data_IF_792769498469
#
_entry.id   IF_792769498469
#
_cell.length_a   1.000
_cell.length_b   1.000
_cell.length_c   1.000
_cell.angle_alpha   90.00
_cell.angle_beta   90.00
_cell.angle_gamma   90.00
#
_symmetry.space_group_name_H-M   'P 1'
#
loop_
_entity.id
_entity.type
_entity.pdbx_description
1 polymer ?
#
# COMPACT_ATOMS: atom_id res chain seq x y z
N UNK A 1 -46.41 -110.78 44.86
CA UNK A 1 -45.28 -111.23 43.32
C UNK A 1 -45.27 -109.98 42.09
N UNK A 2 -44.27 -110.00 41.63
CA UNK A 2 -43.47 -109.07 41.62
C UNK A 2 -42.98 -107.87 40.89
N UNK A 3 -41.59 -106.97 41.31
CA UNK A 3 -41.08 -106.43 40.02
C UNK A 3 -41.28 -105.29 39.49
N UNK A 4 -40.60 -103.99 39.84
CA UNK A 4 -39.43 -104.16 39.68
C UNK A 4 -39.18 -102.57 38.55
N UNK A 5 -39.28 -101.41 38.61
CA UNK A 5 -38.34 -100.77 37.85
C UNK A 5 -38.12 -99.47 38.11
N UNK A 6 -37.53 -98.40 38.76
CA UNK A 6 -35.66 -97.73 38.69
C UNK A 6 -36.34 -96.84 37.95
N UNK A 7 -36.34 -95.76 38.79
CA UNK A 7 -35.86 -94.18 38.50
C UNK A 7 -34.97 -94.56 37.64
N UNK A 8 -35.04 -93.56 36.49
CA UNK A 8 -33.87 -93.36 35.67
C UNK A 8 -33.84 -91.40 35.35
N UNK A 9 -33.22 -90.87 35.87
CA UNK A 9 -32.49 -89.60 35.65
C UNK A 9 -32.11 -89.80 34.53
N UNK A 10 -32.90 -88.97 33.25
CA UNK A 10 -31.90 -89.03 32.14
C UNK A 10 -31.74 -87.33 31.82
N UNK A 11 -30.58 -86.84 32.52
CA UNK A 11 -29.59 -85.78 32.09
C UNK A 11 -30.21 -85.19 30.73
N UNK A 12 -30.58 -83.81 30.81
CA UNK A 12 -30.52 -82.69 30.37
C UNK A 12 -29.30 -82.86 29.10
N UNK A 13 -29.70 -82.73 27.78
CA UNK A 13 -28.74 -81.83 27.23
C UNK A 13 -29.46 -81.59 25.35
N UNK A 14 -30.80 -80.78 25.83
CA UNK A 14 -31.08 -80.06 24.91
C UNK A 14 -30.04 -78.97 24.65
N UNK A 15 -29.32 -79.01 23.59
CA UNK A 15 -28.00 -78.23 23.23
C UNK A 15 -28.77 -76.53 22.65
N UNK A 16 -29.35 -76.08 23.99
CA UNK A 16 -29.30 -74.07 23.34
C UNK A 16 -28.24 -73.67 22.35
N UNK A 17 -28.90 -73.83 21.20
CA UNK A 17 -28.18 -73.12 19.97
C UNK A 17 -28.11 -71.41 21.02
N UNK A 18 -26.89 -71.42 21.52
CA UNK A 18 -26.19 -70.07 22.10
C UNK A 18 -26.56 -68.78 20.40
N UNK A 19 -26.43 -67.97 20.87
CA UNK A 19 -26.79 -66.79 20.51
C UNK A 19 -28.72 -66.30 19.78
N UNK A 20 -29.32 -65.88 21.01
CA UNK A 20 -30.51 -64.74 20.71
C UNK A 20 -29.63 -63.69 20.93
N UNK A 21 -29.58 -62.73 19.93
CA UNK A 21 -28.90 -62.02 19.56
C UNK A 21 -29.32 -60.84 20.83
N UNK A 22 -28.35 -60.00 20.95
CA UNK A 22 -29.28 -58.84 22.04
C UNK A 22 -30.51 -58.54 21.52
N UNK A 23 -31.41 -58.75 22.80
CA UNK A 23 -32.72 -57.83 22.76
C UNK A 23 -32.63 -56.58 22.36
N UNK A 24 -32.76 -55.81 21.67
CA UNK A 24 -32.55 -54.76 20.77
C UNK A 24 -33.76 -53.99 21.72
N UNK A 25 -33.66 -53.28 23.25
CA UNK A 25 -34.58 -53.04 24.16
C UNK A 25 -34.66 -51.64 23.92
N UNK A 26 -35.80 -51.27 22.74
CA UNK A 26 -36.20 -50.39 22.85
C UNK A 26 -36.64 -49.53 24.20
N UNK A 27 -35.98 -48.80 24.63
CA UNK A 27 -35.93 -47.78 25.68
C UNK A 27 -36.96 -46.58 25.50
N UNK A 28 -38.74 -46.50 25.24
CA UNK A 28 -39.92 -45.51 24.57
C UNK A 28 -39.60 -44.39 26.13
N UNK A 29 -38.23 -44.32 26.66
CA UNK A 29 -37.95 -43.39 27.28
C UNK A 29 -38.31 -42.24 27.08
N UNK A 30 -38.90 -40.90 27.01
CA UNK A 30 -39.06 -40.00 26.56
C UNK A 30 -37.90 -38.65 27.25
N UNK A 31 -37.11 -38.92 26.56
CA UNK A 31 -35.81 -37.87 27.18
C UNK A 31 -36.34 -36.62 27.26
N UNK A 32 -37.11 -36.24 28.24
CA UNK A 32 -37.45 -34.90 28.48
C UNK A 32 -36.31 -33.55 29.41
N UNK A 33 -35.69 -33.52 28.23
CA UNK A 33 -34.57 -32.01 28.36
C UNK A 33 -35.41 -30.80 28.74
N UNK A 34 -36.60 -30.65 29.27
CA UNK A 34 -37.37 -28.82 29.23
C UNK A 34 -36.43 -28.47 30.38
N UNK A 35 -35.89 -29.59 31.50
CA UNK A 35 -34.83 -29.00 32.59
C UNK A 35 -33.84 -29.29 32.50
N UNK A 36 -33.26 -29.23 31.56
CA UNK A 36 -31.07 -29.11 31.18
C UNK A 36 -31.11 -27.66 30.75
N UNK A 37 -30.73 -27.18 31.64
CA UNK A 37 -29.98 -25.68 32.14
C UNK A 37 -28.67 -25.88 31.52
N UNK A 38 -28.23 -25.38 30.76
CA UNK A 38 -26.45 -25.14 30.01
C UNK A 38 -25.90 -24.54 31.50
N UNK A 39 -24.90 -25.52 32.32
CA UNK A 39 -24.06 -24.81 33.26
C UNK A 39 -23.21 -24.26 32.94
N UNK A 40 -23.07 -22.47 32.87
CA UNK A 40 -21.94 -21.95 32.50
C UNK A 40 -21.01 -21.90 33.08
N UNK A 41 -19.62 -22.84 33.10
CA UNK A 41 -18.42 -22.82 33.49
C UNK A 41 -17.95 -21.35 33.07
N UNK A 42 -17.42 -20.70 34.78
CA UNK A 42 -16.74 -19.08 34.20
C UNK A 42 -15.66 -19.53 33.93
N UNK A 43 -15.00 -19.99 34.00
CA UNK A 43 -13.78 -20.63 33.69
C UNK A 43 -13.40 -20.80 32.13
N UNK A 44 -14.37 -21.42 31.32
CA UNK A 44 -14.49 -21.73 29.91
C UNK A 44 -14.70 -20.65 29.20
N UNK A 45 -15.41 -19.57 30.05
CA UNK A 45 -15.63 -18.13 29.33
C UNK A 45 -14.66 -17.06 28.99
N UNK A 46 -13.61 -17.41 30.43
CA UNK A 46 -12.12 -16.86 30.64
C UNK A 46 -11.36 -16.95 29.79
N UNK A 47 -11.24 -18.51 29.24
CA UNK A 47 -10.53 -19.16 28.12
C UNK A 47 -11.01 -18.72 26.84
N UNK A 48 -12.16 -18.66 26.35
CA UNK A 48 -12.24 -18.20 25.33
C UNK A 48 -12.50 -16.54 25.33
N UNK A 49 -12.52 -15.77 26.14
CA UNK A 49 -11.80 -14.43 26.23
C UNK A 49 -10.62 -14.40 25.84
N UNK A 50 -9.72 -15.12 26.11
CA UNK A 50 -7.87 -14.74 25.84
C UNK A 50 -7.93 -15.24 24.66
N UNK A 51 -8.76 -16.07 23.88
CA UNK A 51 -8.75 -17.02 22.71
C UNK A 51 -9.12 -15.49 21.57
N UNK A 52 -9.98 -15.07 21.76
CA UNK A 52 -10.94 -14.09 21.32
C UNK A 52 -10.17 -12.44 21.46
N UNK A 53 -9.15 -12.60 22.59
CA UNK A 53 -8.59 -11.68 22.57
C UNK A 53 -7.21 -11.78 21.48
N UNK A 54 -6.59 -12.54 21.72
CA UNK A 54 -5.36 -13.08 20.96
C UNK A 54 -5.82 -13.06 19.31
N UNK A 55 -6.70 -13.71 19.07
CA UNK A 55 -7.39 -13.58 17.60
C UNK A 55 -7.76 -12.01 17.36
N UNK A 56 -8.32 -11.24 17.76
CA UNK A 56 -8.76 -10.28 17.69
C UNK A 56 -7.05 -9.33 17.73
N UNK A 57 -6.07 -9.10 18.22
CA UNK A 57 -4.52 -9.08 18.08
C UNK A 57 -4.26 -9.52 16.89
N UNK A 58 -3.96 -10.90 16.02
CA UNK A 58 -3.52 -10.43 15.44
C UNK A 58 -3.95 -10.49 14.06
N UNK A 59 -5.50 -10.34 13.90
CA UNK A 59 -6.06 -10.36 13.35
C UNK A 59 -5.88 -8.51 12.67
N UNK A 60 -5.60 -7.68 13.62
CA UNK A 60 -5.24 -6.46 13.60
C UNK A 60 -3.73 -6.26 13.43
N UNK A 61 -3.06 -7.31 13.30
CA UNK A 61 -1.50 -7.42 13.16
C UNK A 61 -1.46 -7.57 11.47
N UNK A 62 -2.05 -8.34 11.26
CA UNK A 62 -2.23 -8.76 9.50
C UNK A 62 -2.77 -7.25 8.96
N UNK A 63 -4.07 -7.18 9.18
CA UNK A 63 -4.80 -5.60 8.72
C UNK A 63 -3.84 -4.49 8.37
N UNK A 64 -2.86 -4.23 9.69
CA UNK A 64 -2.07 -3.14 9.21
C UNK A 64 -0.99 -3.47 8.79
N UNK A 65 -0.17 -4.78 8.50
CA UNK A 65 0.48 -4.98 7.89
C UNK A 65 0.27 -4.88 6.40
N UNK A 66 -0.65 -5.52 6.02
CA UNK A 66 -1.63 -5.39 4.90
C UNK A 66 -1.96 -3.43 4.38
N UNK A 67 -1.97 -3.15 5.18
CA UNK A 67 -2.59 -1.80 5.18
C UNK A 67 -1.47 -1.06 4.37
N UNK A 68 -0.03 -1.27 5.69
CA UNK A 68 1.28 -0.91 5.15
C UNK A 68 2.05 -0.85 4.20
N UNK A 69 1.53 -2.31 3.77
CA UNK A 69 1.96 -3.04 2.23
C UNK A 69 1.50 -2.65 1.08
N UNK A 70 0.46 -2.00 0.88
CA UNK A 70 -0.36 -1.07 0.12
C UNK A 70 -0.42 0.12 0.09
N UNK A 71 -0.37 0.56 1.53
CA UNK A 71 0.16 2.24 1.53
C UNK A 71 1.89 1.99 0.76
N UNK A 72 2.92 1.63 0.93
CA UNK A 72 4.20 1.52 0.76
C UNK A 72 4.07 1.11 -1.22
N UNK A 73 3.33 0.43 -1.58
CA UNK A 73 2.75 0.51 -3.07
C UNK A 73 2.21 1.70 -3.91
N UNK A 74 1.50 2.31 -3.03
CA UNK A 74 0.52 3.77 -3.74
C UNK A 74 1.99 4.87 -3.40
N UNK A 75 2.47 4.89 -2.44
CA UNK A 75 3.47 5.23 -2.50
C UNK A 75 4.63 5.45 -3.41
N UNK A 76 5.16 4.03 -3.42
CA UNK A 76 6.15 3.88 -4.67
C UNK A 76 5.69 4.33 -6.27
N UNK A 77 4.24 4.59 -6.53
CA UNK A 77 3.75 5.08 -7.90
C UNK A 77 3.60 6.41 -7.50
N UNK A 78 3.09 7.27 -6.24
CA UNK A 78 3.39 8.69 -6.30
C UNK A 78 5.04 8.87 -6.36
N UNK A 79 5.44 8.16 -6.27
CA UNK A 79 7.10 8.62 -6.25
C UNK A 79 7.78 8.73 -7.60
N UNK A 80 7.28 7.44 -8.25
CA UNK A 80 7.76 7.49 -9.57
C UNK A 80 7.11 8.43 -10.92
N UNK A 81 5.77 8.63 -10.60
CA UNK A 81 5.25 10.06 -11.16
C UNK A 81 5.54 11.35 -10.50
N UNK A 82 5.90 11.77 -9.95
CA UNK A 82 6.54 12.90 -9.40
C UNK A 82 7.60 12.75 -10.02
N UNK A 83 8.78 11.54 -9.89
CA UNK A 83 9.75 11.48 -10.60
C UNK A 83 9.84 12.01 -11.83
N UNK A 84 8.83 11.35 -12.76
CA UNK A 84 8.41 11.62 -14.00
C UNK A 84 8.33 13.20 -14.52
N UNK A 85 7.53 13.60 -13.83
CA UNK A 85 7.14 15.39 -14.00
C UNK A 85 8.83 15.88 -13.49
N UNK A 86 9.34 15.98 -12.73
CA UNK A 86 10.60 16.11 -12.38
C UNK A 86 11.74 15.93 -13.56
N UNK A 87 11.51 14.73 -14.20
CA UNK A 87 12.53 14.78 -15.08
C UNK A 87 11.85 15.39 -16.73
N UNK A 88 11.17 15.25 -17.20
CA UNK A 88 10.30 16.22 -18.19
C UNK A 88 10.53 17.67 -17.44
N UNK A 89 10.25 18.47 -16.62
CA UNK A 89 10.86 19.64 -16.03
C UNK A 89 11.91 20.00 -16.52
N UNK A 90 13.36 18.95 -15.98
CA UNK A 90 14.34 19.73 -16.15
C UNK A 90 14.71 19.45 -17.44
N UNK A 91 14.36 18.28 -18.73
CA UNK A 91 14.51 18.19 -20.21
C UNK A 91 13.87 19.29 -20.78
N UNK A 92 12.66 20.04 -20.72
CA UNK A 92 12.29 20.98 -21.00
C UNK A 92 13.04 22.23 -21.03
N UNK A 93 13.81 22.64 -19.25
CA UNK A 93 14.63 23.77 -19.08
C UNK A 93 16.14 23.49 -19.77
N UNK A 94 16.66 22.10 -19.93
CA UNK A 94 18.06 21.58 -21.09
C UNK A 94 17.74 22.06 -22.39
N UNK A 95 16.30 21.66 -23.06
CA UNK A 95 16.27 22.54 -24.31
C UNK A 95 15.95 23.80 -24.87
N UNK A 96 15.24 24.47 -23.48
CA UNK A 96 15.18 25.79 -23.93
C UNK A 96 16.62 26.87 -23.39
N UNK A 97 17.18 26.19 -22.37
CA UNK A 97 19.08 26.58 -22.07
C UNK A 97 19.61 26.63 -23.22
N UNK A 98 19.48 25.12 -24.16
CA UNK A 98 20.06 24.81 -25.84
C UNK A 98 19.31 26.35 -26.87
N UNK A 99 18.34 26.51 -26.82
CA UNK A 99 17.53 27.07 -27.52
C UNK A 99 18.16 28.61 -27.13
N UNK A 100 18.29 29.05 -26.00
CA UNK A 100 18.67 30.23 -25.89
C UNK A 100 20.27 30.65 -26.29
N UNK A 101 21.02 29.38 -26.06
CA UNK A 101 22.29 29.87 -26.54
C UNK A 101 22.58 29.48 -27.81
N UNK A 102 21.64 29.12 -28.73
CA UNK A 102 21.72 29.19 -29.91
C UNK A 102 20.77 30.32 -30.70
N UNK A 103 20.03 31.10 -30.15
CA UNK A 103 19.98 32.13 -30.28
C UNK A 103 20.87 33.74 -29.98
N UNK A 104 21.33 33.48 -28.80
CA UNK A 104 22.63 34.49 -28.50
C UNK A 104 23.52 33.91 -29.17
N UNK A 105 23.89 33.09 -30.22
CA UNK A 105 24.87 32.67 -30.85
C UNK A 105 25.51 33.79 -31.84
N UNK A 106 26.27 35.02 -31.71
CA UNK A 106 26.42 36.38 -32.39
C UNK A 106 26.82 35.96 -33.90
N UNK A 107 27.79 35.08 -34.14
CA UNK A 107 27.70 34.39 -35.55
C UNK A 107 26.58 34.36 -35.97
N UNK A 108 25.52 33.73 -35.19
CA UNK A 108 24.39 33.75 -35.84
C UNK A 108 23.60 34.65 -36.38
N UNK A 109 23.46 35.50 -35.18
CA UNK A 109 22.72 37.09 -35.72
C UNK A 109 23.45 37.73 -36.26
N UNK A 110 25.04 38.26 -36.75
CA UNK A 110 25.33 38.34 -38.11
C UNK A 110 25.47 38.25 -39.03
N UNK A 111 24.63 36.47 -39.27
CA UNK A 111 24.74 36.25 -40.88
C UNK A 111 23.25 36.66 -40.97
N UNK A 112 22.42 36.96 -39.77
CA UNK A 112 21.32 36.98 -40.50
C UNK A 112 20.66 38.54 -40.38
N UNK A 113 21.94 39.22 -39.61
CA UNK A 113 21.75 40.93 -39.54
C UNK A 113 22.08 40.97 -41.25
N UNK A 114 23.34 40.44 -41.66
CA UNK A 114 23.57 40.71 -42.94
C UNK A 114 22.92 40.54 -44.42
N UNK A 115 22.15 39.61 -43.90
CA UNK A 115 20.63 39.28 -45.05
C UNK A 115 19.69 40.09 -44.80
N UNK A 116 19.05 40.87 -43.80
CA UNK A 116 18.88 42.12 -43.44
C UNK A 116 19.32 43.10 -43.97
N UNK A 117 20.64 43.24 -44.56
CA UNK A 117 21.19 43.89 -44.87
C UNK A 117 21.38 45.44 -44.02
N UNK A 118 21.40 44.91 -42.81
CA UNK A 118 22.04 45.65 -41.31
C UNK A 118 24.09 45.00 -41.65
N UNK A 119 24.59 46.71 -41.47
CA UNK A 119 25.80 46.30 -41.25
C UNK A 119 26.20 46.80 -39.65
N UNK A 120 27.48 46.12 -39.50
CA UNK A 120 27.92 47.02 -37.94
C UNK A 120 28.52 47.82 -38.02
N UNK A 121 28.29 49.41 -37.51
CA UNK A 121 28.26 50.59 -37.19
C UNK A 121 30.43 50.75 -37.20
N UNK A 122 30.51 51.56 -38.09
CA UNK A 122 31.55 52.55 -37.94
C UNK A 122 31.61 53.30 -36.81
N UNK A 123 33.38 53.02 -36.32
CA UNK A 123 33.93 54.07 -35.25
C UNK A 123 33.50 55.26 -35.49
N UNK A 124 32.50 55.98 -34.99
CA UNK A 124 32.10 57.49 -34.33
C UNK A 124 30.28 57.76 -35.30
N UNK A 125 29.65 56.63 -35.45
CA UNK A 125 28.27 56.59 -35.87
C UNK A 125 27.50 55.85 -34.75
N UNK A 126 28.08 55.69 -33.28
CA UNK A 126 27.34 55.22 -32.19
C UNK A 126 26.73 56.72 -31.27
N UNK A 127 26.25 57.29 -31.59
CA UNK A 127 25.70 58.13 -30.63
C UNK A 127 24.87 57.68 -29.79
N UNK A 128 25.21 57.19 -28.15
CA UNK A 128 24.63 57.05 -27.14
C UNK A 128 23.24 58.18 -26.37
N UNK A 129 22.26 58.60 -26.61
CA UNK A 129 21.36 59.33 -26.31
C UNK A 129 21.29 59.20 -24.61
N UNK A 130 22.27 59.80 -23.78
CA UNK A 130 21.85 60.00 -22.56
C UNK A 130 20.29 60.31 -21.55
N UNK A 131 19.69 59.38 -21.17
CA UNK A 131 18.69 59.86 -20.81
C UNK A 131 18.24 60.94 -19.79
N UNK A 132 19.45 61.76 -19.41
CA UNK A 132 19.83 62.55 -18.19
C UNK A 132 19.93 64.19 -18.84
N UNK A 133 19.31 64.17 -20.14
CA UNK A 133 19.11 65.85 -20.25
C UNK A 133 17.95 66.43 -20.66
N UNK A 134 17.24 66.08 -19.20
CA UNK A 134 16.54 67.28 -19.38
C UNK A 134 16.38 67.68 -17.64
N UNK A 135 16.88 68.51 -16.90
CA UNK A 135 17.23 69.34 -15.70
C UNK A 135 16.37 68.70 -14.40
N UNK A 136 17.72 69.10 -13.45
CA UNK A 136 17.33 69.61 -12.25
C UNK A 136 17.42 68.82 -11.33
N UNK A 137 17.45 67.33 -11.00
CA UNK A 137 16.65 66.64 -9.37
C UNK A 137 17.84 65.65 -9.41
N UNK A 138 18.45 65.89 -8.18
CA UNK A 138 19.83 64.94 -7.47
C UNK A 138 19.39 63.81 -7.58
N UNK A 139 20.08 63.19 -8.10
CA UNK A 139 20.24 61.65 -8.26
C UNK A 139 20.62 60.69 -6.56
N UNK A 140 19.58 60.49 -6.02
CA UNK A 140 20.12 60.05 -4.85
C UNK A 140 20.96 58.44 -5.16
N UNK A 141 21.91 57.98 -4.12
CA UNK A 141 22.70 56.98 -4.78
C UNK A 141 21.79 55.69 -4.68
N UNK A 142 21.15 54.47 -5.62
CA UNK A 142 20.58 53.64 -5.34
C UNK A 142 22.24 52.44 -5.44
N UNK A 143 22.25 51.79 -4.65
CA UNK A 143 22.97 50.50 -4.53
C UNK A 143 22.73 49.11 -5.17
N UNK A 144 22.93 49.31 -6.35
CA UNK A 144 22.79 48.29 -7.28
C UNK A 144 24.05 46.42 -6.92
N UNK A 145 22.92 45.77 -6.18
CA UNK A 145 23.87 44.70 -5.89
C UNK A 145 24.37 44.18 -7.38
N UNK A 146 26.02 44.18 -7.06
CA UNK A 146 26.92 42.99 -8.54
C UNK A 146 26.77 41.61 -7.76
N UNK A 147 26.25 41.18 -9.21
CA UNK A 147 25.72 39.93 -9.28
C UNK A 147 27.15 39.11 -10.43
N UNK A 148 27.61 38.32 -9.02
CA UNK A 148 28.42 37.88 -9.35
C UNK A 148 28.54 35.95 -10.18
N UNK A 149 28.72 36.84 -11.75
CA UNK A 149 28.28 35.13 -12.48
C UNK A 149 29.19 34.48 -12.42
N UNK A 150 28.95 32.95 -11.56
CA UNK A 150 29.63 31.78 -11.27
C UNK A 150 29.82 31.28 -12.84
N UNK A 151 31.18 31.07 -13.40
CA UNK A 151 31.07 30.30 -14.69
C UNK A 151 31.90 29.15 -13.89
N UNK A 152 30.63 28.04 -14.22
CA UNK A 152 31.41 26.65 -13.95
C UNK A 152 31.15 25.91 -15.59
#
# INVERSE_FOLDING_TARGET
>A
MPAAATAQAMANSQRKSFWVGTPEIYFAKTIDNSRLVKVEDPRRAREMRHFSIALCCLFLLVMTYAWQHFKAIEYGYQIESLKMQRDSIVEMNRELHLEDASLRNPERIDLMARKLGLQSPQAGQVMRLDASADGGTPVMASMTPISVISAR
#
